data_IF_238990411008
#
_entry.id   IF_238990411008
#
_cell.length_a   1.000
_cell.length_b   1.000
_cell.length_c   1.000
_cell.angle_alpha   90.00
_cell.angle_beta   90.00
_cell.angle_gamma   90.00
#
_symmetry.space_group_name_H-M   'P 1'
#
loop_
_entity.id
_entity.type
_entity.pdbx_description
1 polymer ?
#
# COMPACT_ATOMS: atom_id res chain seq x y z
N UNK A 1 -30.73 25.43 -15.73
CA UNK A 1 -29.53 25.09 -16.40
C UNK A 1 -28.54 24.19 -15.94
N UNK A 2 -27.87 22.81 -16.27
CA UNK A 2 -26.74 22.30 -15.50
C UNK A 2 -25.63 22.74 -16.01
N UNK A 3 -24.48 23.38 -15.33
CA UNK A 3 -23.54 23.45 -15.83
C UNK A 3 -22.67 21.96 -16.89
N UNK A 4 -22.08 22.40 -17.94
CA UNK A 4 -21.27 20.78 -18.13
C UNK A 4 -20.61 20.99 -17.32
N UNK A 5 -20.51 19.42 -17.34
CA UNK A 5 -19.54 18.36 -16.68
C UNK A 5 -18.51 18.57 -17.63
N UNK A 6 -17.34 18.61 -16.86
CA UNK A 6 -16.28 18.71 -17.84
C UNK A 6 -15.57 17.16 -16.88
N UNK A 7 -15.52 16.50 -18.21
CA UNK A 7 -15.00 14.46 -17.43
C UNK A 7 -13.43 15.50 -17.34
N UNK A 8 -13.18 14.37 -16.00
CA UNK A 8 -11.78 14.19 -15.39
C UNK A 8 -10.74 13.40 -16.27
N UNK A 9 -9.57 14.49 -16.89
CA UNK A 9 -8.66 13.62 -17.60
C UNK A 9 -8.38 12.30 -17.24
N UNK A 10 -8.13 11.74 -17.92
CA UNK A 10 -7.95 10.27 -17.07
C UNK A 10 -6.25 10.86 -17.01
N UNK A 11 -5.78 9.85 -15.83
CA UNK A 11 -4.83 10.17 -15.55
C UNK A 11 -3.65 9.43 -16.30
N UNK A 12 -2.64 9.91 -16.60
CA UNK A 12 -1.75 9.16 -17.46
C UNK A 12 -1.05 8.06 -16.63
N UNK A 13 -0.97 6.95 -17.39
CA UNK A 13 -0.06 5.95 -16.76
C UNK A 13 1.43 6.52 -16.42
N UNK A 14 1.39 6.40 -15.20
CA UNK A 14 3.09 6.55 -14.48
C UNK A 14 3.63 5.31 -15.10
N UNK A 15 5.11 5.83 -15.47
CA UNK A 15 6.08 4.92 -16.66
C UNK A 15 6.40 3.64 -15.78
N UNK A 16 5.94 3.22 -14.62
CA UNK A 16 6.16 2.57 -13.52
C UNK A 16 5.04 1.95 -12.91
N UNK A 17 3.97 1.79 -12.88
CA UNK A 17 2.37 1.71 -12.75
C UNK A 17 2.89 0.22 -13.12
N UNK A 18 3.59 -0.35 -14.31
CA UNK A 18 3.98 -1.97 -15.12
C UNK A 18 4.34 -2.85 -14.46
N UNK A 19 5.76 -2.32 -13.19
CA UNK A 19 6.86 -2.63 -12.90
C UNK A 19 5.93 -2.48 -10.70
N UNK A 20 5.13 -2.23 -10.25
CA UNK A 20 4.84 -1.69 -9.33
C UNK A 20 3.47 -2.94 -9.06
N UNK A 21 2.90 -3.04 -10.08
CA UNK A 21 1.86 -3.89 -9.85
C UNK A 21 2.46 -5.00 -10.29
N UNK A 22 3.45 -5.20 -11.25
CA UNK A 22 3.91 -6.50 -10.88
C UNK A 22 4.46 -7.21 -9.62
N UNK A 23 5.16 -6.19 -8.69
CA UNK A 23 5.47 -6.59 -7.13
C UNK A 23 4.74 -6.74 -6.46
N UNK A 24 3.21 -6.27 -6.55
CA UNK A 24 2.07 -6.25 -5.37
C UNK A 24 0.92 -7.57 -6.00
N UNK A 25 1.57 -7.91 -7.03
CA UNK A 25 0.85 -9.68 -7.63
C UNK A 25 1.49 -10.87 -7.33
N UNK A 26 2.88 -10.19 -7.25
CA UNK A 26 3.98 -11.24 -6.61
C UNK A 26 3.42 -11.76 -5.08
N UNK A 27 3.53 -10.53 -4.37
CA UNK A 27 3.13 -10.35 -3.12
C UNK A 27 1.68 -11.06 -2.76
N UNK A 28 0.43 -11.03 -3.23
CA UNK A 28 -0.33 -11.28 -3.19
C UNK A 28 -0.52 -12.97 -3.87
N UNK A 29 0.31 -13.43 -4.47
CA UNK A 29 0.41 -14.81 -4.85
C UNK A 29 1.67 -15.53 -3.75
N UNK A 30 1.66 -14.92 -2.53
CA UNK A 30 2.96 -15.18 -1.49
C UNK A 30 3.89 -15.79 -2.00
N UNK A 31 4.55 -15.23 -3.42
CA UNK A 31 6.10 -15.48 -3.62
C UNK A 31 6.70 -14.60 -3.46
N UNK A 32 7.78 -15.16 -2.64
CA UNK A 32 9.06 -14.49 -2.54
C UNK A 32 10.30 -13.91 -2.96
N UNK A 33 10.18 -15.18 -3.88
CA UNK A 33 11.17 -15.02 -5.17
C UNK A 33 10.90 -13.95 -6.31
N UNK A 34 9.64 -13.94 -6.48
CA UNK A 34 9.15 -13.69 -7.57
C UNK A 34 8.90 -12.07 -7.25
N UNK A 35 8.44 -11.48 -5.68
CA UNK A 35 8.72 -10.10 -4.79
C UNK A 35 9.49 -9.53 -5.52
N UNK A 36 10.59 -10.17 -4.85
CA UNK A 36 12.01 -9.96 -4.91
C UNK A 36 12.96 -9.28 -6.23
N UNK A 37 12.14 -10.34 -7.02
CA UNK A 37 12.78 -10.36 -8.30
C UNK A 37 12.30 -8.85 -9.40
N UNK A 38 10.91 -8.77 -9.27
CA UNK A 38 10.07 -7.67 -9.21
C UNK A 38 10.38 -6.40 -8.85
N UNK A 39 10.76 -6.10 -7.27
CA UNK A 39 11.26 -5.37 -7.10
C UNK A 39 12.45 -4.78 -7.46
N UNK A 40 13.53 -5.40 -7.30
CA UNK A 40 14.76 -5.53 -7.92
C UNK A 40 14.32 -4.59 -9.61
N UNK A 41 13.87 -5.22 -10.19
CA UNK A 41 13.46 -4.86 -11.57
C UNK A 41 12.41 -3.36 -11.83
N UNK A 42 11.87 -3.19 -10.80
CA UNK A 42 11.38 -1.63 -10.75
C UNK A 42 12.92 -0.37 -9.96
N UNK A 43 12.94 -0.95 -9.31
CA UNK A 43 14.00 -0.07 -8.57
C UNK A 43 15.50 -0.10 -9.86
N UNK A 44 15.73 -1.05 -10.44
CA UNK A 44 16.58 -1.16 -11.75
C UNK A 44 16.39 0.16 -12.89
N UNK A 45 14.96 -0.19 -12.83
CA UNK A 45 14.41 0.24 -14.35
C UNK A 45 13.97 2.28 -13.84
N UNK A 46 13.69 2.07 -12.88
CA UNK A 46 13.74 3.88 -12.72
C UNK A 46 14.02 4.28 -11.31
N UNK A 47 14.64 3.68 -10.57
CA UNK A 47 15.68 4.56 -9.41
C UNK A 47 14.94 4.38 -8.67
N UNK A 48 15.97 4.44 -7.32
CA UNK A 48 14.59 4.61 -5.76
C UNK A 48 14.15 5.25 -5.67
N UNK A 49 13.62 7.15 -6.07
CA UNK A 49 12.74 7.94 -6.09
C UNK A 49 11.79 7.35 -6.20
N UNK A 50 10.98 6.53 -6.61
CA UNK A 50 9.81 5.92 -7.21
C UNK A 50 8.99 5.48 -6.11
N UNK A 51 10.11 5.08 -4.87
CA UNK A 51 9.49 3.93 -4.13
C UNK A 51 8.35 5.15 -3.42
N UNK A 52 8.01 6.08 -2.93
CA UNK A 52 7.13 6.35 -2.15
C UNK A 52 5.94 6.77 -2.97
N UNK A 53 5.90 7.09 -4.51
CA UNK A 53 4.23 7.12 -5.77
C UNK A 53 4.31 5.22 -5.70
N UNK A 54 5.14 4.70 -5.72
CA UNK A 54 4.68 3.66 -5.45
C UNK A 54 4.18 2.49 -4.37
N UNK A 55 4.58 3.44 -3.15
CA UNK A 55 3.80 2.60 -1.87
C UNK A 55 2.19 3.03 -1.96
N UNK A 56 1.97 4.47 -2.30
CA UNK A 56 0.97 5.18 -2.33
C UNK A 56 0.17 4.24 -3.45
N UNK A 57 0.76 4.23 -4.67
CA UNK A 57 -0.41 3.46 -5.67
C UNK A 57 -0.69 1.94 -5.12
N UNK A 58 0.32 1.43 -4.09
CA UNK A 58 -0.52 0.41 -3.49
C UNK A 58 -1.80 -0.08 -2.59
N UNK A 59 -1.37 1.30 -1.84
CA UNK A 59 -2.36 1.90 -1.12
C UNK A 59 -3.55 2.37 -1.93
N UNK A 60 -3.54 2.60 -2.53
CA UNK A 60 -4.42 2.94 -3.37
C UNK A 60 -5.67 2.14 -4.09
N UNK A 61 -4.81 1.28 -4.77
CA UNK A 61 -5.15 -0.05 -4.96
C UNK A 61 -6.20 -0.74 -3.93
N UNK A 62 -5.20 -0.94 -2.65
CA UNK A 62 -6.59 -1.86 -1.36
C UNK A 62 -7.63 -0.97 -1.11
N UNK A 63 -7.63 0.34 -1.42
CA UNK A 63 -8.40 1.16 -0.98
C UNK A 63 -9.50 0.97 -2.47
N UNK A 64 -9.35 0.89 -3.38
CA UNK A 64 -10.51 0.53 -4.57
C UNK A 64 -10.61 -0.89 -4.47
N UNK A 65 -9.99 -1.76 -4.03
CA UNK A 65 -10.23 -3.25 -3.88
C UNK A 65 -11.36 -3.16 -2.78
N UNK A 66 -11.58 -2.70 -1.67
CA UNK A 66 -11.86 -2.22 -0.47
C UNK A 66 -13.32 -1.56 -0.69
N UNK A 67 -13.26 -0.75 -1.54
CA UNK A 67 -14.30 -0.16 -2.07
C UNK A 67 -14.62 1.01 -0.77
N UNK A 68 -13.58 1.54 -0.08
CA UNK A 68 -13.72 2.64 1.00
C UNK A 68 -14.02 3.71 0.22
N UNK A 69 -14.42 4.60 0.46
CA UNK A 69 -14.64 6.09 0.19
C UNK A 69 -13.38 6.53 1.04
N UNK A 70 -12.15 7.78 0.48
CA UNK A 70 -11.42 8.94 1.22
C UNK A 70 -12.09 9.51 1.96
N UNK A 71 -11.68 10.27 3.15
CA UNK A 71 -11.91 10.95 3.79
C UNK A 71 -13.00 10.27 5.05
N UNK A 72 -12.62 8.85 5.11
CA UNK A 72 -13.52 8.34 6.47
C UNK A 72 -12.53 7.32 7.45
N UNK A 73 -11.50 7.45 8.21
CA UNK A 73 -10.82 6.81 8.62
C UNK A 73 -11.28 5.64 9.18
N UNK A 74 -10.95 5.12 9.60
CA UNK A 74 -10.94 3.70 10.38
C UNK A 74 -11.90 2.22 9.51
N UNK A 75 -12.07 2.63 8.08
CA UNK A 75 -12.99 2.00 7.64
C UNK A 75 -12.11 0.41 7.06
N UNK A 76 -11.19 0.13 7.20
CA UNK A 76 -9.99 -0.73 6.97
C UNK A 76 -9.92 -1.93 8.19
N UNK A 77 -10.03 -3.46 7.39
CA UNK A 77 -9.94 -4.11 8.30
C UNK A 77 -8.41 -4.57 7.96
N UNK A 78 -7.94 -4.47 9.34
CA UNK A 78 -6.43 -5.46 8.57
C UNK A 78 -6.31 -6.54 9.00
N UNK A 79 -5.15 -7.49 8.55
CA UNK A 79 -4.79 -8.75 9.29
C UNK A 79 -3.40 -8.68 9.14
N UNK A 80 -2.91 -9.56 10.28
CA UNK A 80 -1.75 -9.39 10.46
C UNK A 80 -0.74 -9.90 9.19
N UNK A 81 0.42 -10.51 9.51
CA UNK A 81 0.86 -11.59 8.51
C UNK A 81 0.64 -12.41 8.46
N UNK A 82 0.56 -13.39 10.37
CA UNK A 82 -0.03 -14.65 10.38
C UNK A 82 -1.62 -14.43 9.91
N UNK A 83 -2.64 -13.50 9.60
CA UNK A 83 -3.52 -14.60 8.84
C UNK A 83 -4.73 -13.89 9.77
N UNK A 84 -4.11 -13.33 11.06
CA UNK A 84 -5.18 -12.52 12.17
C UNK A 84 -5.81 -11.37 12.24
N UNK A 85 -6.82 -11.11 12.68
CA UNK A 85 -7.26 -9.88 12.84
C UNK A 85 -6.17 -9.11 13.30
N UNK A 86 -5.76 -7.49 13.11
CA UNK A 86 -4.94 -7.23 13.51
C UNK A 86 -5.35 -6.28 14.98
N UNK A 87 -5.10 -5.76 15.85
CA UNK A 87 -5.73 -4.95 16.84
C UNK A 87 -4.43 -4.30 16.99
N UNK A 88 -4.96 -2.88 17.83
CA UNK A 88 -4.20 -1.54 17.96
C UNK A 88 -3.70 -1.87 18.98
N UNK A 89 -3.42 -2.82 19.61
CA UNK A 89 -1.82 -3.21 20.61
C UNK A 89 -1.07 -2.72 20.06
N UNK A 90 -0.16 -2.26 19.83
CA UNK A 90 1.17 -1.67 19.97
C UNK A 90 2.49 -2.67 19.94
N UNK A 91 1.64 -3.42 21.59
CA UNK A 91 2.52 -5.08 22.22
C UNK A 91 2.52 -5.83 21.41
N UNK A 92 1.33 -5.92 20.46
CA UNK A 92 0.61 -7.65 20.10
C UNK A 92 1.60 -7.09 18.61
N UNK A 93 1.75 -5.70 17.73
CA UNK A 93 2.14 -5.70 16.54
C UNK A 93 3.42 -5.48 16.30
N UNK A 94 4.55 -6.04 15.54
CA UNK A 94 5.65 -5.38 14.91
C UNK A 94 5.87 -4.04 14.47
N UNK A 95 6.72 -3.19 14.93
CA UNK A 95 6.44 -2.03 14.47
C UNK A 95 6.18 -1.12 13.17
N UNK A 96 6.92 -2.38 12.06
CA UNK A 96 6.80 -1.80 10.52
C UNK A 96 5.23 -2.43 10.03
N UNK A 97 4.92 -3.28 10.81
CA UNK A 97 3.69 -3.55 10.70
C UNK A 97 2.57 -2.65 11.00
N UNK A 98 2.91 -1.67 12.18
CA UNK A 98 1.51 -0.88 12.69
C UNK A 98 1.77 0.56 11.76
N UNK A 99 2.96 0.53 11.34
CA UNK A 99 3.50 1.61 10.65
C UNK A 99 3.08 1.23 9.36
N UNK A 100 2.99 0.30 8.88
CA UNK A 100 2.12 0.57 7.74
C UNK A 100 0.47 -0.04 7.79
N UNK A 101 -0.10 0.14 8.85
CA UNK A 101 -1.64 0.19 9.39
C UNK A 101 -2.21 1.98 9.70
N UNK A 102 -0.88 2.65 10.01
CA UNK A 102 -1.09 4.18 10.36
C UNK A 102 -0.90 4.49 8.71
N UNK A 103 0.06 4.15 8.22
CA UNK A 103 0.08 4.55 6.99
C UNK A 103 -1.29 4.68 5.77
N UNK A 104 -1.41 3.54 5.59
CA UNK A 104 -2.76 3.13 5.09
C UNK A 104 -4.06 3.98 5.24
N UNK A 105 -4.56 4.01 7.03
CA UNK A 105 -4.92 5.17 7.16
C UNK A 105 -4.89 6.36 6.66
N UNK A 106 -3.57 6.73 7.08
CA UNK A 106 -3.65 8.47 6.39
C UNK A 106 -3.86 8.47 5.11
N UNK A 107 -3.98 7.91 4.27
CA UNK A 107 -3.88 7.70 3.14
C UNK A 107 -5.32 7.97 3.14
N UNK A 108 -6.92 6.98 3.42
CA UNK A 108 -7.67 7.15 3.51
C UNK A 108 -8.36 8.05 4.06
N UNK A 109 -7.87 8.34 5.35
CA UNK A 109 -8.08 10.02 5.58
C UNK A 109 -8.07 10.97 5.25
N UNK A 110 -7.00 11.16 3.99
CA UNK A 110 -6.90 12.40 3.30
C UNK A 110 -5.47 12.91 3.87
N UNK A 111 -5.05 12.51 5.10
CA UNK A 111 -4.19 13.43 5.37
C UNK A 111 -2.71 13.49 5.25
N UNK A 112 -2.86 14.13 4.17
CA UNK A 112 -1.34 14.54 4.28
C UNK A 112 0.13 14.54 4.99
N UNK A 113 -0.07 15.51 5.89
CA UNK A 113 0.32 15.63 6.86
C UNK A 113 1.12 14.67 7.92
N UNK A 114 0.27 13.82 8.30
CA UNK A 114 0.50 12.40 9.16
C UNK A 114 1.02 11.21 7.80
N UNK A 115 0.67 11.41 6.87
CA UNK A 115 1.72 10.52 6.03
C UNK A 115 2.82 10.80 5.54
N UNK A 116 3.22 12.07 5.55
CA UNK A 116 4.65 12.61 5.20
C UNK A 116 5.28 11.99 6.57
N UNK A 117 4.88 12.73 7.77
CA UNK A 117 5.06 12.61 9.37
C UNK A 117 5.94 10.45 9.48
N UNK A 118 5.19 9.80 8.96
CA UNK A 118 5.05 8.40 8.51
C UNK A 118 6.17 7.74 7.60
N UNK A 119 6.47 8.60 6.25
CA UNK A 119 7.66 8.55 6.18
C UNK A 119 8.48 9.04 6.69
N UNK A 120 9.01 9.61 7.09
CA UNK A 120 9.70 10.15 7.78
C UNK A 120 10.09 9.74 9.05
N UNK A 121 9.59 8.64 9.32
CA UNK A 121 9.30 8.20 11.07
C UNK A 121 10.27 6.14 10.66
N UNK A 122 10.29 6.09 9.38
CA UNK A 122 11.17 4.98 9.44
C UNK A 122 12.89 5.25 9.66
N UNK A 123 12.76 4.08 10.22
CA UNK A 123 14.74 3.99 11.10
C UNK A 123 15.28 4.13 9.74
N UNK A 124 16.25 4.68 10.14
CA UNK A 124 17.57 4.89 9.61
C UNK A 124 17.95 3.39 8.91
N UNK A 125 18.33 2.55 7.91
CA UNK A 125 18.61 1.42 7.25
C UNK A 125 17.26 0.46 7.76
N UNK A 126 16.45 0.37 8.02
CA UNK A 126 15.50 -0.23 7.68
C UNK A 126 13.91 -0.25 6.95
N UNK A 127 14.66 0.82 5.65
CA UNK A 127 13.41 0.87 4.99
C UNK A 127 13.00 -0.04 4.01
N UNK A 128 13.67 -1.55 3.93
CA UNK A 128 13.61 -2.49 3.10
C UNK A 128 12.55 -3.64 4.47
N UNK A 129 12.37 -3.57 5.38
CA UNK A 129 11.88 -4.10 6.04
C UNK A 129 10.22 -3.24 6.57
N UNK A 130 10.55 -2.09 6.50
CA UNK A 130 8.93 -1.01 6.48
C UNK A 130 8.30 -1.40 5.22
N UNK A 131 9.13 -1.18 3.75
CA UNK A 131 8.43 -1.35 2.42
C UNK A 131 7.26 -2.57 2.57
N UNK A 132 8.39 -3.71 2.76
CA UNK A 132 7.67 -4.95 2.68
C UNK A 132 6.89 -5.10 3.63
N UNK A 133 6.39 -4.90 4.76
CA UNK A 133 5.78 -4.71 6.16
C UNK A 133 4.09 -4.24 5.30
N UNK A 134 4.27 -3.13 4.68
CA UNK A 134 3.62 -2.33 3.53
C UNK A 134 2.76 -3.36 2.72
N UNK A 135 3.81 -3.64 1.77
CA UNK A 135 3.35 -4.49 0.84
C UNK A 135 2.85 -5.96 1.00
N UNK A 136 3.63 -6.41 2.36
CA UNK A 136 2.55 -7.31 2.45
C UNK A 136 1.26 -7.31 3.09
N UNK A 137 0.74 -5.68 4.26
CA UNK A 137 -0.21 -5.46 4.55
C UNK A 137 -1.60 -5.22 2.81
N UNK A 138 -0.69 -4.60 2.36
CA UNK A 138 -1.67 -4.94 1.12
C UNK A 138 -1.96 -5.35 -0.05
N UNK A 139 -1.08 -6.69 -0.11
CA UNK A 139 -1.30 -7.69 -0.66
C UNK A 139 -2.64 -8.37 0.12
N UNK A 140 -2.16 -8.89 1.96
CA UNK A 140 -3.09 -9.43 2.34
C UNK A 140 -4.31 -8.83 2.08
N UNK A 141 -4.92 -7.26 2.31
CA UNK A 141 -5.99 -6.63 2.04
C UNK A 141 -6.84 -7.20 0.87
N UNK A 142 -5.77 -6.85 0.29
CA UNK A 142 -6.62 -7.14 -1.39
C UNK A 142 -7.09 -8.68 -1.55
N UNK A 143 -6.44 -9.50 -1.18
CA UNK A 143 -6.65 -10.93 -1.37
C UNK A 143 -8.08 -11.02 -0.09
N UNK A 144 -8.01 -10.44 0.72
CA UNK A 144 -9.15 -10.75 1.80
C UNK A 144 -10.35 -10.45 1.24
N UNK A 145 -10.39 -8.88 0.55
CA UNK A 145 -11.49 -8.11 -0.53
C UNK A 145 -11.77 -8.84 -1.20
N UNK A 146 -11.27 -9.80 -2.21
CA UNK A 146 -11.63 -10.17 -3.46
C UNK A 146 -11.78 -11.46 -2.88
N UNK A 147 -11.81 -12.21 -1.73
CA UNK A 147 -11.92 -13.77 -1.50
C UNK A 147 -10.96 -14.53 -1.94
N UNK A 148 -10.14 -14.20 -2.25
CA UNK A 148 -8.71 -15.46 -2.81
C UNK A 148 -8.79 -16.29 -1.33
N UNK A 149 -8.11 -17.88 -2.20
CA UNK A 149 -7.86 -18.69 -1.30
C UNK A 149 -6.45 -18.14 -0.75
N UNK A 150 -6.22 -18.41 0.61
CA UNK A 150 -5.28 -18.25 1.34
C UNK A 150 -3.96 -19.01 1.36
#
# INVERSE_FOLDING_TARGET
MKPPVIPRPKPTPSPWNRHAAAVLDAARRRDPAATQRAATALITAHGPDVINPVMMAWIDTVIGAQGIPYGQPGALAFLDTDGGPWTENADDVRPAVAWAGRLINARIACDEDSYRALIGAVPAGRDGEYINALLDCCALSINYAIGAPK
#
